data_IF_831557722925
#
_entry.id   IF_831557722925
#
_cell.length_a   1.000
_cell.length_b   1.000
_cell.length_c   1.000
_cell.angle_alpha   90.00
_cell.angle_beta   90.00
_cell.angle_gamma   90.00
#
_symmetry.space_group_name_H-M   'P 1'
#
loop_
_entity.id
_entity.type
_entity.pdbx_description
1 polymer ?
#
# COMPACT_ATOMS: atom_id res chain seq x y z
N UNK A 1 -53.67 -25.78 -53.72
CA UNK A 1 -52.08 -26.07 -54.59
C UNK A 1 -51.40 -25.97 -52.98
N UNK A 2 -50.31 -27.25 -52.69
CA UNK A 2 -49.48 -27.58 -52.01
C UNK A 2 -48.67 -26.15 -51.22
N UNK A 3 -48.08 -25.72 -50.01
CA UNK A 3 -46.95 -25.94 -49.66
C UNK A 3 -47.28 -25.39 -48.12
N UNK A 4 -46.60 -26.44 -47.16
CA UNK A 4 -46.71 -25.95 -45.83
C UNK A 4 -44.64 -25.49 -46.09
N UNK A 5 -44.43 -24.40 -45.10
CA UNK A 5 -43.45 -24.83 -44.31
C UNK A 5 -43.15 -24.02 -43.08
N UNK A 6 -42.92 -24.70 -42.19
CA UNK A 6 -43.07 -23.97 -40.50
C UNK A 6 -41.63 -23.29 -39.79
N UNK A 7 -42.66 -22.25 -39.55
CA UNK A 7 -41.74 -20.84 -38.80
C UNK A 7 -41.15 -21.74 -37.14
N UNK A 8 -40.25 -21.36 -37.09
CA UNK A 8 -39.87 -22.31 -35.79
C UNK A 8 -39.64 -21.04 -34.47
N UNK A 9 -40.64 -21.09 -34.03
CA UNK A 9 -40.44 -19.70 -33.09
C UNK A 9 -39.84 -19.80 -32.18
N UNK A 10 -38.23 -18.99 -32.57
CA UNK A 10 -37.47 -19.05 -31.66
C UNK A 10 -37.55 -18.19 -30.64
N UNK A 11 -37.90 -18.36 -28.90
CA UNK A 11 -37.98 -17.49 -28.54
C UNK A 11 -36.51 -17.41 -27.72
N UNK A 12 -35.99 -16.03 -28.12
CA UNK A 12 -35.06 -15.45 -28.03
C UNK A 12 -35.30 -15.35 -26.16
N UNK A 13 -34.71 -16.31 -25.79
CA UNK A 13 -34.42 -15.51 -23.86
C UNK A 13 -33.19 -14.87 -24.14
N UNK A 14 -33.55 -13.53 -23.90
CA UNK A 14 -32.42 -12.52 -22.97
C UNK A 14 -32.29 -13.55 -22.03
N UNK A 15 -30.99 -14.57 -21.72
CA UNK A 15 -30.45 -14.43 -20.37
C UNK A 15 -29.61 -13.48 -20.18
N UNK A 16 -30.50 -12.54 -19.63
CA UNK A 16 -29.82 -11.10 -19.34
C UNK A 16 -28.63 -11.63 -17.77
N UNK A 17 -27.53 -11.85 -18.26
CA UNK A 17 -26.21 -12.60 -17.63
C UNK A 17 -26.19 -11.27 -16.60
N UNK A 18 -26.98 -10.96 -15.86
CA UNK A 18 -26.17 -10.01 -14.36
C UNK A 18 -24.68 -10.68 -14.76
N UNK A 19 -23.48 -10.06 -15.48
CA UNK A 19 -22.28 -10.22 -14.80
C UNK A 19 -22.21 -9.48 -13.65
N UNK A 20 -22.55 -9.88 -12.63
CA UNK A 20 -22.13 -9.45 -10.99
C UNK A 20 -20.83 -9.33 -11.23
N UNK A 21 -20.13 -8.92 -11.83
CA UNK A 21 -18.81 -9.13 -11.49
C UNK A 21 -18.56 -8.35 -10.42
N UNK A 22 -18.77 -9.50 -8.90
CA UNK A 22 -18.63 -9.44 -7.99
C UNK A 22 -17.24 -8.95 -7.48
N UNK A 23 -16.93 -8.16 -7.39
CA UNK A 23 -15.50 -7.78 -7.37
C UNK A 23 -15.45 -8.31 -6.25
N UNK A 24 -14.96 -9.38 -5.31
CA UNK A 24 -14.41 -10.14 -4.07
C UNK A 24 -13.41 -8.81 -3.03
N UNK A 25 -14.01 -7.51 -3.34
CA UNK A 25 -13.31 -6.53 -2.76
C UNK A 25 -12.97 -7.52 -1.17
N UNK A 26 -12.06 -7.76 -1.00
CA UNK A 26 -12.00 -8.86 0.00
C UNK A 26 -12.40 -7.81 1.24
N UNK A 27 -13.32 -8.28 1.89
CA UNK A 27 -14.04 -8.05 3.35
C UNK A 27 -12.85 -8.72 4.58
N UNK A 28 -12.52 -7.50 4.60
CA UNK A 28 -11.61 -7.22 6.04
C UNK A 28 -10.64 -8.05 6.02
N UNK A 29 -9.19 -7.97 5.44
CA UNK A 29 -8.27 -8.47 5.82
C UNK A 29 -7.67 -8.48 6.98
N UNK A 30 -8.34 -7.96 7.84
CA UNK A 30 -8.12 -7.66 9.23
C UNK A 30 -5.98 -6.77 8.59
N UNK A 31 -5.51 -5.94 7.88
CA UNK A 31 -4.63 -5.42 7.38
C UNK A 31 -4.23 -4.20 8.22
N UNK A 32 -3.19 -4.16 8.85
CA UNK A 32 -2.84 -2.77 9.74
C UNK A 32 -1.51 -2.61 8.91
N UNK A 33 -1.19 -1.14 8.57
CA UNK A 33 -0.17 -0.73 8.55
C UNK A 33 0.63 0.52 8.90
N UNK A 34 1.50 0.70 9.05
CA UNK A 34 2.29 1.43 9.75
C UNK A 34 3.52 2.36 8.60
N UNK A 35 3.58 3.33 8.84
CA UNK A 35 4.87 4.24 8.36
C UNK A 35 5.48 4.61 9.41
N UNK A 36 7.15 4.40 9.33
CA UNK A 36 7.86 4.58 10.36
C UNK A 36 9.44 4.86 9.95
N UNK A 37 9.95 5.83 10.82
CA UNK A 37 11.34 6.54 10.46
C UNK A 37 11.46 7.41 9.53
N UNK A 38 10.54 7.75 9.07
CA UNK A 38 10.64 9.32 8.49
C UNK A 38 11.62 10.74 9.19
N UNK A 39 10.96 10.61 10.37
CA UNK A 39 10.85 11.78 10.96
C UNK A 39 11.99 12.01 12.29
N UNK A 40 11.68 10.90 13.28
CA UNK A 40 12.27 10.46 14.24
C UNK A 40 13.79 9.98 14.44
N UNK A 41 14.78 10.46 14.06
CA UNK A 41 15.80 9.74 14.41
C UNK A 41 16.05 8.49 16.02
N UNK A 42 15.21 8.03 16.56
CA UNK A 42 15.16 7.51 17.42
C UNK A 42 14.24 6.29 17.68
N UNK A 43 13.08 6.69 16.33
CA UNK A 43 12.05 5.91 17.05
C UNK A 43 12.37 4.33 16.58
N UNK A 44 11.63 3.18 17.34
CA UNK A 44 12.25 1.75 16.63
C UNK A 44 10.83 0.79 16.56
N UNK A 45 11.15 -0.21 15.64
CA UNK A 45 10.03 -1.12 15.87
C UNK A 45 9.25 -1.85 16.75
N UNK A 46 10.37 -1.70 17.90
CA UNK A 46 9.95 -2.48 19.00
C UNK A 46 8.93 -1.19 19.71
N UNK A 47 9.01 -0.08 19.29
CA UNK A 47 8.23 0.64 20.33
C UNK A 47 6.82 0.45 19.81
N UNK A 48 6.55 0.53 18.53
CA UNK A 48 5.36 0.33 17.69
C UNK A 48 4.31 -1.07 18.83
N UNK A 49 2.88 -1.23 19.33
CA UNK A 49 2.49 -2.17 19.38
C UNK A 49 2.04 -2.90 18.49
N UNK A 50 2.09 -4.39 18.38
CA UNK A 50 2.12 -5.43 17.31
C UNK A 50 0.99 -6.44 17.69
N UNK A 51 -0.35 -6.51 17.27
CA UNK A 51 -1.47 -7.22 18.03
C UNK A 51 -1.45 -8.70 17.17
N UNK A 52 -1.40 -9.55 17.84
CA UNK A 52 -1.10 -11.03 17.04
C UNK A 52 -2.29 -11.44 15.71
N UNK A 53 -3.45 -10.87 16.03
CA UNK A 53 -4.73 -11.01 15.28
C UNK A 53 -4.88 -10.31 13.96
N UNK A 54 -4.22 -9.56 13.59
CA UNK A 54 -4.49 -8.26 12.51
C UNK A 54 -2.78 -9.48 11.70
N UNK A 55 -2.96 -8.81 10.78
CA UNK A 55 -1.70 -8.69 9.54
C UNK A 55 -1.04 -7.91 9.47
N UNK A 56 0.09 -7.62 9.82
CA UNK A 56 0.78 -6.11 10.56
C UNK A 56 1.72 -5.69 9.35
N UNK A 57 1.83 -4.81 8.64
CA UNK A 57 2.74 -4.41 7.93
C UNK A 57 3.66 -2.97 8.31
N UNK A 58 5.02 -2.84 8.27
CA UNK A 58 5.17 -1.54 8.53
C UNK A 58 5.74 -1.27 7.36
N UNK A 59 6.02 -0.07 7.00
CA UNK A 59 6.31 0.51 5.61
C UNK A 59 7.36 1.57 6.08
N UNK A 60 8.85 1.63 6.07
CA UNK A 60 9.62 2.00 6.09
C UNK A 60 9.60 3.55 4.85
N UNK A 61 10.09 4.22 5.64
CA UNK A 61 9.66 5.36 5.03
C UNK A 61 10.97 6.49 5.19
N UNK A 62 11.81 6.26 4.41
CA UNK A 62 11.77 6.50 2.96
C UNK A 62 13.52 5.70 2.48
N UNK A 63 12.99 4.92 1.06
CA UNK A 63 14.17 4.71 -0.01
C UNK A 63 14.12 5.96 -0.95
N UNK A 64 15.16 7.13 -0.64
CA UNK A 64 15.54 7.63 -2.17
C UNK A 64 16.21 7.34 -2.86
N UNK A 65 16.01 8.09 -4.21
CA UNK A 65 17.08 8.28 -5.27
C UNK A 65 18.50 9.50 -5.67
N UNK A 66 18.40 9.82 -4.43
CA UNK A 66 19.05 11.16 -3.77
C UNK A 66 20.22 10.80 -3.36
N UNK A 67 21.70 11.77 -3.06
CA UNK A 67 22.25 12.02 -1.78
C UNK A 67 21.90 12.35 -0.79
N UNK A 68 22.65 13.05 0.38
CA UNK A 68 21.55 13.70 1.55
C UNK A 68 20.96 14.65 0.95
N UNK A 69 20.05 14.74 1.87
CA UNK A 69 19.09 15.83 1.49
C UNK A 69 19.21 17.14 2.27
N UNK A 70 19.78 17.20 2.95
CA UNK A 70 20.42 18.53 3.86
C UNK A 70 21.45 19.01 3.42
N UNK A 71 22.90 18.44 2.72
CA UNK A 71 23.61 18.46 2.05
C UNK A 71 23.96 18.76 0.35
N UNK A 72 23.47 19.51 -0.11
CA UNK A 72 23.73 19.47 -1.40
C UNK A 72 23.28 18.21 -2.09
N UNK A 73 21.59 18.16 -1.92
CA UNK A 73 21.02 17.08 -2.69
C UNK A 73 21.23 16.80 -4.22
N UNK A 74 21.75 15.84 -4.90
CA UNK A 74 21.80 15.40 -6.02
C UNK A 74 21.14 14.41 -6.35
N UNK A 75 20.50 13.94 -7.59
CA UNK A 75 19.79 12.58 -7.80
C UNK A 75 21.16 11.88 -8.42
N UNK A 76 21.14 10.60 -7.91
CA UNK A 76 21.62 9.20 -8.00
C UNK A 76 21.39 8.43 -9.19
N UNK A 77 20.58 8.90 -9.68
CA UNK A 77 20.17 8.44 -11.08
C UNK A 77 20.00 7.14 -10.44
N UNK A 78 18.81 6.61 -9.81
CA UNK A 78 18.08 5.44 -9.73
C UNK A 78 18.92 4.55 -8.13
N UNK A 79 20.32 5.05 -7.61
CA UNK A 79 20.76 4.26 -6.44
C UNK A 79 19.82 4.86 -5.27
N UNK A 80 18.84 3.99 -4.75
CA UNK A 80 18.33 4.16 -3.60
C UNK A 80 18.63 3.94 -2.76
N UNK A 81 19.45 5.02 -1.52
CA UNK A 81 19.67 4.98 -0.46
C UNK A 81 18.51 5.21 0.81
N UNK A 82 18.77 4.61 2.01
CA UNK A 82 17.92 4.77 3.19
C UNK A 82 17.68 6.18 3.56
N UNK A 83 16.85 6.77 3.74
CA UNK A 83 16.60 8.11 4.55
C UNK A 83 15.56 8.08 5.68
N UNK A 84 15.33 6.42 6.17
CA UNK A 84 14.49 6.07 7.30
C UNK A 84 15.93 5.88 8.54
N UNK A 85 15.38 6.12 9.99
CA UNK A 85 16.34 6.30 11.53
C UNK A 85 16.93 4.84 11.25
N UNK A 86 17.84 4.53 10.26
CA UNK A 86 18.66 3.65 10.52
C UNK A 86 19.19 2.95 11.16
N UNK A 87 19.65 3.77 12.17
CA UNK A 87 20.69 3.31 13.53
C UNK A 87 20.20 2.56 14.31
N UNK A 88 18.38 2.38 14.36
CA UNK A 88 17.64 1.92 15.32
C UNK A 88 16.99 0.55 13.98
N UNK A 89 16.23 1.00 12.93
CA UNK A 89 15.93 0.34 11.84
C UNK A 89 16.94 -0.40 10.66
N UNK A 90 17.77 -1.44 11.49
CA UNK A 90 18.73 -1.75 10.60
C UNK A 90 18.13 -3.33 10.40
N UNK A 91 18.96 -4.05 9.37
CA UNK A 91 18.61 -5.29 9.11
C UNK A 91 18.78 -6.12 10.75
N UNK A 92 19.31 -6.26 11.54
CA UNK A 92 19.40 -7.27 13.10
C UNK A 92 17.97 -6.95 13.47
N UNK A 93 17.74 -5.84 13.70
CA UNK A 93 16.32 -5.67 14.26
C UNK A 93 15.14 -5.42 13.54
N UNK A 94 15.41 -5.51 12.42
CA UNK A 94 14.11 -6.07 11.61
C UNK A 94 14.18 -7.81 11.19
N UNK A 95 15.42 -8.40 11.37
CA UNK A 95 15.32 -10.11 11.62
C UNK A 95 14.64 -10.32 12.75
N UNK A 96 15.10 -9.27 14.17
CA UNK A 96 14.58 -9.87 15.60
C UNK A 96 12.98 -9.42 15.58
N UNK A 97 12.50 -8.50 14.90
CA UNK A 97 11.14 -8.34 15.15
C UNK A 97 10.33 -9.03 14.32
N UNK A 98 10.93 -9.29 13.15
CA UNK A 98 9.71 -10.48 12.36
C UNK A 98 10.28 -12.15 12.98
N UNK A 99 11.04 -12.43 13.70
CA UNK A 99 11.19 -13.65 14.42
C UNK A 99 9.83 -13.66 15.56
N UNK A 100 10.00 -12.27 16.29
CA UNK A 100 8.96 -12.64 17.61
C UNK A 100 7.85 -12.44 17.32
N UNK A 101 7.50 -11.74 16.04
CA UNK A 101 6.06 -11.65 15.30
C UNK A 101 5.75 -12.33 13.93
N UNK A 102 5.02 -13.43 13.56
CA UNK A 102 5.18 -14.13 12.80
C UNK A 102 3.76 -13.95 12.05
N UNK A 103 2.96 -12.41 11.99
CA UNK A 103 2.13 -12.12 11.24
C UNK A 103 2.61 -10.63 10.60
N UNK A 104 3.84 -10.26 11.04
CA UNK A 104 4.50 -8.81 10.75
C UNK A 104 5.30 -8.93 9.43
N UNK A 105 5.02 -8.29 8.58
CA UNK A 105 5.70 -8.16 6.59
C UNK A 105 6.21 -6.64 7.50
N UNK A 106 7.39 -6.37 6.20
CA UNK A 106 8.00 -5.01 6.28
C UNK A 106 7.76 -4.87 4.68
N UNK A 107 7.85 -3.36 4.32
CA UNK A 107 7.75 -3.04 3.20
C UNK A 107 8.57 -1.70 3.38
N UNK A 108 9.19 -1.22 1.82
CA UNK A 108 9.79 0.50 2.04
C UNK A 108 9.39 0.92 1.07
N UNK A 109 8.37 2.49 1.88
CA UNK A 109 7.75 3.51 0.68
C UNK A 109 9.78 3.98 -0.37
N UNK A 110 8.97 4.28 -1.05
CA UNK A 110 9.84 4.59 -2.35
C UNK A 110 9.68 6.12 -2.53
N UNK A 111 10.51 7.15 -2.14
CA UNK A 111 10.36 8.28 -2.75
C UNK A 111 11.69 8.66 -3.97
N UNK A 112 11.03 9.86 -4.41
CA UNK A 112 12.54 10.15 -5.58
C UNK A 112 11.54 10.31 -7.42
N UNK A 113 12.85 10.54 -7.90
CA UNK A 113 12.07 10.51 -9.42
C UNK A 113 12.82 9.61 -10.37
N UNK A 114 13.42 8.92 -9.65
CA UNK A 114 14.04 7.65 -11.26
C UNK A 114 13.35 6.14 -11.16
N UNK A 115 14.06 5.33 -12.04
CA UNK A 115 13.97 3.84 -12.11
C UNK A 115 15.18 3.04 -11.65
N UNK A 116 15.70 2.48 -10.18
CA UNK A 116 16.25 1.41 -10.44
C UNK A 116 15.61 0.19 -9.70
N UNK A 117 16.00 -0.75 -9.83
CA UNK A 117 15.44 -2.40 -10.02
C UNK A 117 16.64 -2.75 -9.05
N UNK A 118 17.90 -2.38 -9.68
CA UNK A 118 19.05 -3.39 -8.99
C UNK A 118 19.60 -2.96 -8.10
N UNK A 119 19.42 -1.65 -7.52
CA UNK A 119 19.81 -0.82 -5.92
C UNK A 119 18.22 -0.98 -5.04
N UNK A 120 17.67 -1.35 -5.56
CA UNK A 120 16.19 -1.85 -4.54
C UNK A 120 16.39 -2.96 -4.35
N UNK A 121 16.51 -3.89 -5.16
CA UNK A 121 16.43 -5.24 -4.68
C UNK A 121 17.66 -5.50 -4.11
N UNK A 122 18.74 -4.76 -4.03
CA UNK A 122 19.60 -5.55 -3.04
C UNK A 122 19.52 -4.98 -1.67
N UNK A 123 18.82 -4.00 -1.77
CA UNK A 123 18.28 -3.32 0.11
C UNK A 123 16.88 -4.06 -0.10
N UNK A 124 16.27 -4.36 -0.51
CA UNK A 124 15.19 -5.60 -0.12
C UNK A 124 15.90 -6.79 0.28
N UNK A 125 16.56 -7.32 -0.31
CA UNK A 125 17.61 -8.31 0.03
C UNK A 125 18.50 -8.19 2.01
N UNK A 126 18.98 -7.10 1.49
CA UNK A 126 20.02 -6.97 2.52
C UNK A 126 18.89 -6.12 4.27
N UNK A 127 17.74 -5.67 3.85
CA UNK A 127 17.23 -5.76 4.90
C UNK A 127 16.17 -6.71 5.45
N UNK A 128 15.63 -7.78 4.29
CA UNK A 128 14.95 -8.68 4.37
C UNK A 128 13.06 -8.12 4.64
N UNK A 129 13.31 -7.48 3.33
CA UNK A 129 11.91 -6.55 3.07
C UNK A 129 11.52 -7.55 2.38
N UNK A 130 9.94 -7.28 2.49
CA UNK A 130 8.81 -8.54 1.48
C UNK A 130 8.11 -7.29 0.96
N UNK A 131 8.38 -6.14 0.76
CA UNK A 131 7.22 -5.36 -0.16
C UNK A 131 7.80 -3.95 0.14
N UNK A 132 7.10 -3.49 -1.26
CA UNK A 132 7.38 -2.15 -1.59
C UNK A 132 6.32 -1.06 -1.60
N UNK A 133 6.41 0.64 -1.04
CA UNK A 133 5.19 0.83 -1.12
C UNK A 133 5.76 2.48 -2.47
N UNK A 134 4.85 2.83 -3.05
CA UNK A 134 5.02 3.86 -4.14
C UNK A 134 4.07 4.93 -3.60
N UNK A 135 5.00 5.66 -3.43
CA UNK A 135 4.52 7.24 -2.52
C UNK A 135 5.24 8.85 -3.43
N UNK A 136 5.61 8.69 -4.62
CA UNK A 136 5.60 9.65 -5.47
C UNK A 136 4.70 10.62 -5.39
N UNK A 137 4.98 11.93 -4.99
CA UNK A 137 4.10 13.15 -5.30
C UNK A 137 4.65 14.02 -6.04
N UNK A 138 5.72 13.97 -6.18
CA UNK A 138 6.12 14.80 -7.48
C UNK A 138 7.03 14.35 -8.53
N UNK A 139 6.20 15.01 -10.33
CA UNK A 139 6.51 14.07 -11.16
C UNK A 139 7.77 15.05 -12.29
N UNK A 140 8.03 14.25 -13.15
CA UNK A 140 8.82 14.94 -14.26
C UNK A 140 8.27 14.15 -15.43
N UNK A 141 7.63 13.58 -15.49
CA UNK A 141 7.05 12.45 -16.62
C UNK A 141 5.51 12.09 -16.67
N UNK A 142 5.09 12.60 -17.98
CA UNK A 142 3.78 11.97 -17.89
C UNK A 142 2.98 10.79 -17.50
N UNK A 143 1.88 11.04 -17.13
CA UNK A 143 1.20 9.91 -16.66
C UNK A 143 1.28 7.97 -17.41
N UNK A 144 1.69 8.21 -17.99
CA UNK A 144 1.97 6.77 -18.93
C UNK A 144 2.82 6.60 -19.23
N UNK A 145 4.22 7.71 -19.04
CA UNK A 145 5.53 6.82 -18.31
C UNK A 145 5.47 6.91 -17.44
N UNK A 146 5.09 7.10 -16.08
CA UNK A 146 4.90 6.81 -15.24
C UNK A 146 4.54 5.56 -14.56
N UNK A 147 3.29 5.62 -15.41
CA UNK A 147 2.51 3.80 -15.12
C UNK A 147 3.30 2.50 -15.96
N UNK A 148 4.55 3.29 -16.48
CA UNK A 148 4.91 1.90 -17.30
C UNK A 148 5.99 1.79 -16.54
N UNK A 149 6.76 2.83 -16.18
CA UNK A 149 7.96 2.76 -15.06
C UNK A 149 7.54 1.93 -13.89
N UNK A 150 6.72 2.28 -13.01
CA UNK A 150 6.75 2.12 -11.51
C UNK A 150 5.96 0.20 -12.28
N UNK A 151 4.98 0.32 -13.19
CA UNK A 151 4.21 -1.04 -13.44
C UNK A 151 4.90 -2.12 -13.91
N UNK A 152 6.00 -2.15 -14.37
CA UNK A 152 7.15 -2.82 -15.13
C UNK A 152 8.10 -3.11 -13.36
N UNK A 153 8.33 -1.88 -12.97
CA UNK A 153 9.07 -2.64 -11.96
C UNK A 153 8.65 -3.39 -10.63
N UNK A 154 7.19 -3.20 -10.37
CA UNK A 154 6.63 -4.08 -9.36
C UNK A 154 6.28 -5.21 -10.24
N UNK A 155 5.76 -5.33 -11.42
CA UNK A 155 5.84 -6.87 -11.71
C UNK A 155 6.86 -7.63 -11.90
N UNK A 156 7.85 -7.07 -12.05
CA UNK A 156 9.14 -7.56 -12.06
C UNK A 156 10.01 -8.45 -10.49
N UNK A 157 9.95 -7.38 -9.95
CA UNK A 157 10.11 -7.48 -7.86
C UNK A 157 9.12 -8.85 -8.22
N UNK A 158 7.68 -9.04 -8.51
CA UNK A 158 6.70 -9.69 -8.02
C UNK A 158 7.10 -10.82 -8.44
N UNK A 159 7.36 -10.95 -10.09
CA UNK A 159 7.36 -11.76 -10.54
C UNK A 159 9.29 -12.82 -10.53
N UNK A 160 10.65 -12.29 -9.87
CA UNK A 160 11.12 -12.84 -9.36
C UNK A 160 11.02 -13.53 -8.20
N UNK A 161 10.91 -12.82 -7.30
CA UNK A 161 9.53 -13.43 -5.89
C UNK A 161 11.15 -12.50 -5.07
N UNK A 162 11.18 -11.06 -5.35
CA UNK A 162 11.89 -10.36 -4.71
C UNK A 162 10.82 -9.95 -3.69
N UNK A 163 9.85 -9.23 -4.09
CA UNK A 163 8.51 -9.19 -2.99
C UNK A 163 7.49 -10.11 -3.29
N UNK A 164 6.80 -9.87 -1.82
CA UNK A 164 5.40 -10.36 -1.62
C UNK A 164 4.11 -9.66 -2.43
N UNK A 165 4.27 -8.80 -1.80
CA UNK A 165 3.55 -7.53 -1.86
C UNK A 165 3.93 -6.01 -2.58
N UNK A 166 2.95 -5.37 -3.20
CA UNK A 166 3.51 -4.19 -3.46
C UNK A 166 1.88 -3.16 -3.15
N UNK A 167 1.88 -1.95 -2.87
CA UNK A 167 0.86 -0.69 -2.53
C UNK A 167 1.17 0.78 -3.30
N UNK A 168 0.46 1.28 -3.27
CA UNK A 168 0.38 2.63 -3.59
C UNK A 168 -0.52 3.81 -3.16
N UNK A 169 -0.19 4.99 -2.71
CA UNK A 169 -0.47 6.18 -1.84
C UNK A 169 -0.91 7.28 -2.20
N UNK A 170 -2.01 6.91 -3.06
CA UNK A 170 -2.33 8.36 -3.83
C UNK A 170 -3.07 9.42 -3.21
N UNK A 171 -3.17 10.13 -3.12
CA UNK A 171 -3.91 11.43 -2.46
C UNK A 171 -4.88 12.21 -3.42
N UNK A 172 -6.34 12.90 -3.32
CA UNK A 172 -6.64 13.52 -4.41
C UNK A 172 -6.62 15.58 -4.02
N UNK A 173 -5.40 15.65 -5.71
CA UNK A 173 -5.13 16.64 -5.53
C UNK A 173 -6.30 17.03 -7.10
N UNK A 174 -6.69 16.90 -7.60
CA UNK A 174 -7.37 16.69 -8.78
C UNK A 174 -6.51 16.96 -9.46
N UNK A 175 -5.01 16.75 -9.59
CA UNK A 175 -3.97 17.37 -10.18
C UNK A 175 -2.56 16.17 -10.83
N UNK A 176 -1.83 16.49 -9.95
CA UNK A 176 -0.55 15.51 -10.69
C UNK A 176 -0.72 13.92 -9.86
N UNK A 177 -1.04 14.05 -8.86
CA UNK A 177 -1.06 13.04 -8.04
C UNK A 177 -2.40 12.17 -8.27
N UNK A 178 -3.41 12.45 -8.76
CA UNK A 178 -4.82 11.69 -9.20
C UNK A 178 -4.41 10.87 -10.29
N UNK A 179 -3.96 11.92 -11.21
CA UNK A 179 -3.51 11.29 -13.12
C UNK A 179 -2.91 10.72 -13.37
N UNK A 180 -1.52 10.24 -12.17
CA UNK A 180 -0.12 9.47 -12.39
C UNK A 180 -0.64 8.02 -11.85
N UNK A 181 -1.03 8.22 -10.83
CA UNK A 181 -1.70 6.73 -10.10
C UNK A 181 -2.86 6.00 -10.31
N UNK A 182 -4.41 6.76 -11.21
CA UNK A 182 -5.24 6.65 -11.53
C UNK A 182 -4.73 6.00 -12.91
N UNK A 183 -3.55 6.70 -13.48
CA UNK A 183 -2.93 5.65 -14.59
C UNK A 183 -2.38 4.36 -14.34
N UNK A 184 -1.77 4.51 -13.55
CA UNK A 184 -0.72 3.35 -12.74
C UNK A 184 -1.73 2.01 -12.88
N UNK A 185 -3.05 2.25 -12.00
CA UNK A 185 -4.22 1.74 -11.42
C UNK A 185 -4.72 1.05 -12.63
N UNK A 186 -4.77 1.87 -13.43
CA UNK A 186 -6.17 1.30 -14.94
C UNK A 186 -4.98 0.41 -15.78
N UNK A 187 -3.76 0.71 -15.77
CA UNK A 187 -2.87 -0.11 -16.56
C UNK A 187 -2.78 -1.34 -16.33
N UNK A 188 -2.15 -1.07 -14.60
CA UNK A 188 -1.53 -2.62 -14.08
C UNK A 188 -2.99 -3.01 -12.76
N UNK A 189 -3.49 -2.34 -12.25
CA UNK A 189 -4.42 -2.59 -11.23
C UNK A 189 -5.21 -3.81 -11.37
N UNK A 190 -6.26 -4.27 -12.73
CA UNK A 190 -6.73 -5.11 -12.74
C UNK A 190 -6.04 -6.44 -13.39
N UNK A 191 -5.15 -6.47 -14.28
CA UNK A 191 -4.05 -7.48 -14.04
C UNK A 191 -3.11 -8.01 -12.42
N UNK A 192 -3.31 -7.02 -11.78
CA UNK A 192 -2.56 -7.76 -10.17
C UNK A 192 -3.91 -8.48 -9.69
N UNK A 193 -4.87 -7.54 -9.68
CA UNK A 193 -6.34 -8.15 -9.02
C UNK A 193 -6.83 -9.58 -9.23
N UNK A 194 -6.84 -9.87 -10.24
CA UNK A 194 -7.00 -11.21 -10.86
C UNK A 194 -5.96 -12.27 -10.64
N UNK A 195 -4.99 -11.94 -10.43
CA UNK A 195 -3.70 -12.97 -9.80
C UNK A 195 -3.03 -12.86 -8.27
N UNK A 196 -3.44 -11.95 -7.60
CA UNK A 196 -3.26 -11.88 -6.51
C UNK A 196 -4.12 -11.43 -5.30
N UNK A 197 -5.68 -11.73 -5.14
CA UNK A 197 -6.17 -11.92 -4.37
C UNK A 197 -7.26 -10.32 -4.27
N UNK A 198 -7.35 -9.60 -5.51
CA UNK A 198 -8.42 -8.43 -5.43
C UNK A 198 -7.93 -7.11 -4.81
N UNK A 199 -8.32 -6.07 -5.18
CA UNK A 199 -7.69 -4.77 -4.49
C UNK A 199 -8.59 -4.07 -3.31
N UNK A 200 -7.82 -3.61 -2.19
CA UNK A 200 -7.92 -3.77 -1.25
C UNK A 200 -7.86 -2.07 -0.87
N UNK A 201 -9.23 -1.45 -0.76
CA UNK A 201 -8.40 0.47 0.25
C UNK A 201 -8.91 -0.06 1.50
N UNK A 202 -7.31 0.57 2.06
CA UNK A 202 -7.48 0.87 3.13
C UNK A 202 -7.60 2.20 3.93
N UNK A 203 -8.45 2.35 4.55
CA UNK A 203 -9.17 3.22 5.22
C UNK A 203 -7.33 4.03 6.33
N UNK A 204 -7.38 5.60 6.34
CA UNK A 204 -6.10 6.17 6.88
C UNK A 204 -6.05 7.34 7.78
N UNK A 205 -5.85 7.77 8.54
CA UNK A 205 -5.57 8.98 9.42
C UNK A 205 -3.74 9.44 9.95
N UNK A 206 -3.49 10.74 9.41
CA UNK A 206 -2.30 11.30 9.85
C UNK A 206 -2.33 11.57 11.32
N UNK A 207 -1.32 10.88 12.15
CA UNK A 207 -1.19 11.30 13.48
C UNK A 207 -0.82 12.56 13.88
N UNK A 208 -0.20 13.37 13.04
CA UNK A 208 0.28 14.33 13.24
C UNK A 208 -0.76 15.44 13.51
N UNK A 209 -2.26 15.12 12.95
CA UNK A 209 -3.27 15.65 13.40
C UNK A 209 -3.03 16.70 11.94
N UNK A 210 -2.75 16.32 11.17
CA UNK A 210 -2.68 16.52 9.67
C UNK A 210 -4.44 16.54 8.92
N UNK A 211 -4.50 16.60 7.47
CA UNK A 211 -5.96 16.77 6.80
C UNK A 211 -6.44 15.14 6.97
N UNK A 212 -7.84 15.36 6.67
CA UNK A 212 -8.63 14.18 6.68
C UNK A 212 -9.37 14.23 7.95
N UNK A 213 -10.42 12.85 7.91
CA UNK A 213 -11.08 12.64 8.94
C UNK A 213 -10.17 11.96 10.14
N UNK A 214 -9.98 12.83 11.08
CA UNK A 214 -9.18 12.06 12.24
C UNK A 214 -9.65 11.27 13.52
N UNK A 215 -8.67 10.65 13.77
CA UNK A 215 -9.25 9.69 15.28
C UNK A 215 -10.30 9.75 15.92
N UNK A 216 -10.30 11.58 16.47
CA UNK A 216 -11.20 12.35 17.40
C UNK A 216 -12.41 12.22 16.40
N UNK A 217 -12.39 12.75 15.03
CA UNK A 217 -13.46 13.04 14.72
C UNK A 217 -14.44 12.74 13.56
N UNK A 218 -14.43 11.23 14.17
CA UNK A 218 -15.52 10.38 13.39
C UNK A 218 -15.06 9.00 12.70
N UNK A 219 -13.77 9.12 12.37
CA UNK A 219 -12.71 8.53 11.97
C UNK A 219 -12.87 6.95 12.12
N UNK A 220 -13.25 6.22 13.35
CA UNK A 220 -13.66 4.89 13.53
C UNK A 220 -14.85 4.74 13.08
N UNK A 221 -15.96 5.50 13.69
CA UNK A 221 -17.58 5.56 13.53
C UNK A 221 -17.33 5.00 11.68
N UNK A 222 -16.81 6.14 10.97
CA UNK A 222 -16.53 5.65 9.53
C UNK A 222 -16.04 4.19 9.45
N UNK A 223 -14.79 3.70 10.27
CA UNK A 223 -14.60 2.46 10.21
C UNK A 223 -15.25 1.48 10.37
N UNK A 224 -16.36 1.39 11.26
CA UNK A 224 -17.54 1.03 11.70
C UNK A 224 -18.32 0.65 10.65
N UNK A 225 -18.88 1.19 10.16
CA UNK A 225 -19.88 1.38 9.18
C UNK A 225 -19.59 0.70 8.03
N UNK A 226 -18.14 0.83 7.62
CA UNK A 226 -17.11 0.14 6.38
C UNK A 226 -16.90 -1.20 6.70
N UNK A 227 -17.11 -1.85 8.09
CA UNK A 227 -17.09 -3.02 8.26
C UNK A 227 -18.28 -3.78 8.12
N UNK A 228 -19.31 -3.03 8.71
CA UNK A 228 -20.76 -3.40 8.64
C UNK A 228 -20.85 -3.50 7.22
N UNK A 229 -20.70 -2.89 6.24
CA UNK A 229 -20.75 -2.78 4.71
C UNK A 229 -20.09 -3.82 4.17
N UNK A 230 -18.77 -4.75 4.67
CA UNK A 230 -17.85 -5.55 4.01
C UNK A 230 -17.09 -4.88 3.12
N UNK A 231 -16.91 -3.42 3.43
CA UNK A 231 -16.18 -2.55 2.70
C UNK A 231 -14.50 -1.79 3.39
N UNK A 232 -14.69 -2.48 4.73
CA UNK A 232 -13.23 -1.87 5.03
C UNK A 232 -11.55 -2.83 4.88
N UNK A 233 -11.08 -2.58 3.66
CA UNK A 233 -9.85 -3.44 3.32
C UNK A 233 -8.97 -3.44 4.44
N UNK A 234 -8.94 -2.71 5.47
CA UNK A 234 -7.82 -2.50 6.20
C UNK A 234 -7.68 -1.01 7.00
N UNK A 235 -6.87 -1.27 7.60
CA UNK A 235 -6.23 0.73 8.12
C UNK A 235 -4.99 0.69 8.36
N UNK A 236 -4.57 1.95 7.47
CA UNK A 236 -3.31 2.46 7.72
C UNK A 236 -3.10 3.65 8.50
N UNK A 237 -1.86 4.01 8.93
CA UNK A 237 -1.32 5.14 9.57
C UNK A 237 0.04 5.63 9.53
N UNK A 238 -0.21 7.04 9.04
CA UNK A 238 1.19 7.80 8.97
C UNK A 238 1.08 9.09 10.44
N UNK A 239 2.18 9.21 10.95
CA UNK A 239 3.57 7.41 11.49
C UNK A 239 3.72 7.70 12.97
N UNK A 240 4.25 6.33 12.92
CA UNK A 240 4.76 5.71 14.05
C UNK A 240 5.75 6.74 14.90
N UNK A 241 6.01 7.64 14.05
CA UNK A 241 7.13 8.70 14.55
C UNK A 241 6.98 9.72 15.48
N UNK A 242 5.62 10.26 14.76
CA UNK A 242 4.16 11.32 15.30
C UNK A 242 3.53 10.71 16.68
N UNK A 243 3.45 9.14 16.49
CA UNK A 243 2.11 8.73 17.48
C UNK A 243 2.84 8.11 18.78
N UNK A 244 4.60 8.15 18.70
CA UNK A 244 5.22 7.84 19.76
C UNK A 244 5.34 8.67 20.73
N UNK A 245 5.19 9.68 21.05
CA UNK A 245 4.64 10.96 22.22
C UNK A 245 3.25 10.75 22.39
N UNK A 246 2.40 10.02 22.01
CA UNK A 246 1.11 9.74 21.95
C UNK A 246 0.73 8.09 22.49
N UNK A 247 1.95 7.78 22.82
CA UNK A 247 2.14 6.12 23.64
C UNK A 247 0.85 5.26 22.56
N UNK A 248 0.79 5.39 20.89
CA UNK A 248 0.23 4.82 20.20
C UNK A 248 -1.35 4.31 20.44
N UNK A 249 -2.24 5.09 20.88
CA UNK A 249 -3.30 5.08 21.36
C UNK A 249 -4.34 4.97 20.11
N UNK A 250 -4.15 5.52 18.90
CA UNK A 250 -5.03 4.84 17.92
C UNK A 250 -4.52 3.62 17.11
N UNK A 251 -3.03 3.46 17.20
CA UNK A 251 -2.73 2.30 16.40
C UNK A 251 -3.03 0.62 17.44
N UNK A 252 -3.48 0.85 18.62
CA UNK A 252 -3.72 0.28 18.99
C UNK A 252 -5.51 -0.66 19.08
N UNK A 253 -6.08 1.02 18.51
CA UNK A 253 -7.85 0.72 18.68
C UNK A 253 -7.98 0.38 17.28
N UNK A 254 -7.11 1.15 16.18
CA UNK A 254 -7.24 0.56 15.15
C UNK A 254 -7.06 -1.02 14.59
N UNK A 255 -5.57 -1.74 15.25
CA UNK A 255 -5.52 -3.34 15.68
C UNK A 255 -6.97 -3.80 16.14
N UNK A 256 -7.55 -3.32 17.26
CA UNK A 256 -8.21 -3.91 17.53
C UNK A 256 -9.57 -3.78 17.39
N UNK A 257 -9.79 -2.94 16.60
CA UNK A 257 -11.13 -2.67 15.57
C UNK A 257 -10.90 -3.39 14.79
N UNK A 258 -10.04 -3.62 13.67
CA UNK A 258 -9.55 -4.88 13.04
C UNK A 258 -9.68 -5.99 13.33
N UNK A 259 -9.02 -6.55 14.30
CA UNK A 259 -9.34 -7.88 15.38
C UNK A 259 -10.70 -8.96 15.54
N UNK A 260 -11.44 -7.37 15.49
CA UNK A 260 -13.50 -7.81 16.34
C UNK A 260 -13.69 -7.81 15.17
N UNK A 261 -13.08 -7.49 13.73
CA UNK A 261 -14.23 -7.66 12.60
C UNK A 261 -14.31 -8.98 11.88
#
# INVERSE_FOLDING_TARGET
MKFYDGGLLVIIIFLFVLFLTTCNVAANSKLFREYIGAVSDSIKLSDVPVNPDVEFHFILAFAIDYTDLKINPSPTNGKFNPFWATKHINPTEISRMKATHSNLKIAVSLGGATKAISSLTSMIKEYNLDGIDIDYEQFSTDPNTFAECIGRLVMNLKKSGTISFASISPYDDEGSVQKHYTALWRKYGSNQQSRYGGAQILASFISDGGQGLGPEDGFFEACEELIRRQKLGGIFVRSADDSFKHGFRYEKISQTLLASA
#
